data_IF_092473945430
#
_entry.id   IF_092473945430
#
_cell.length_a   1.000
_cell.length_b   1.000
_cell.length_c   1.000
_cell.angle_alpha   90.00
_cell.angle_beta   90.00
_cell.angle_gamma   90.00
#
_symmetry.space_group_name_H-M   'P 1'
#
loop_
_entity.id
_entity.type
_entity.pdbx_description
1 polymer ?
#
# COMPACT_ATOMS: atom_id res chain seq x y z
N UNK A 1 11.78 -19.89 -11.04
CA UNK A 1 11.28 -20.17 -12.46
C UNK A 1 9.91 -20.19 -12.05
N UNK A 2 8.90 -21.11 -12.21
CA UNK A 2 7.22 -20.82 -12.50
C UNK A 2 6.81 -20.44 -11.14
N UNK A 3 7.19 -20.71 -9.95
CA UNK A 3 6.98 -20.42 -8.79
C UNK A 3 6.53 -18.54 -8.45
N UNK A 4 7.59 -17.92 -9.83
CA UNK A 4 7.43 -16.66 -9.80
C UNK A 4 6.18 -15.66 -10.01
N UNK A 5 5.41 -16.76 -11.06
CA UNK A 5 4.47 -15.97 -11.75
C UNK A 5 3.08 -16.12 -10.77
N UNK A 6 3.17 -17.03 -9.80
CA UNK A 6 2.33 -16.61 -8.44
C UNK A 6 2.12 -15.58 -7.76
N UNK A 7 3.35 -14.92 -7.72
CA UNK A 7 3.60 -13.68 -6.71
C UNK A 7 3.40 -12.17 -7.59
N UNK A 8 2.07 -11.65 -7.15
CA UNK A 8 1.73 -10.01 -7.85
C UNK A 8 2.10 -9.28 -6.65
N UNK A 9 2.46 -7.91 -7.26
CA UNK A 9 2.88 -6.80 -6.64
C UNK A 9 1.92 -6.13 -7.23
N UNK A 10 0.89 -4.89 -6.49
CA UNK A 10 0.00 -3.82 -6.64
C UNK A 10 0.77 -2.52 -6.08
N UNK A 11 0.82 -1.96 -7.25
CA UNK A 11 1.53 -0.64 -6.37
C UNK A 11 0.70 0.27 -6.47
N UNK A 12 -0.11 1.16 -5.22
CA UNK A 12 -1.19 1.92 -5.32
C UNK A 12 -0.23 3.27 -5.11
N UNK A 13 -0.57 4.34 -5.50
CA UNK A 13 0.25 5.79 -5.73
C UNK A 13 -0.88 6.74 -5.16
N UNK A 14 -1.45 6.75 -3.49
CA UNK A 14 -2.40 7.78 -3.61
C UNK A 14 -2.06 8.75 -4.05
N UNK A 15 -2.87 9.90 -4.58
CA UNK A 15 -1.88 11.49 -5.01
C UNK A 15 -3.55 12.11 -4.04
N UNK A 16 -2.76 13.63 -4.59
CA UNK A 16 -3.37 14.44 -3.53
C UNK A 16 -3.49 14.43 -2.14
N UNK A 17 -5.27 13.70 -1.66
CA UNK A 17 -5.13 13.84 -0.60
C UNK A 17 -4.94 12.07 0.22
N UNK A 18 -4.35 11.88 -0.73
CA UNK A 18 -4.08 10.44 0.23
C UNK A 18 -5.33 9.31 -0.15
N UNK A 19 -5.62 9.68 -1.46
CA UNK A 19 -7.37 8.94 -1.62
C UNK A 19 -6.74 7.50 -2.79
N UNK A 20 -7.58 6.30 -2.37
CA UNK A 20 -7.70 5.41 -3.25
C UNK A 20 -9.02 4.72 -4.35
N UNK A 21 -9.90 6.02 -4.01
CA UNK A 21 -10.76 5.80 -4.86
C UNK A 21 -10.64 5.66 -6.22
N UNK A 22 -9.25 6.19 -6.96
CA UNK A 22 -9.09 5.69 -8.61
C UNK A 22 -8.65 4.57 -8.71
N UNK A 23 -8.35 3.97 -7.46
CA UNK A 23 -7.66 2.68 -7.58
C UNK A 23 -8.78 1.39 -7.55
N UNK A 24 -10.05 1.74 -7.41
CA UNK A 24 -10.90 0.91 -6.99
C UNK A 24 -11.15 -0.18 -7.65
N UNK A 25 -10.87 -0.15 -9.03
CA UNK A 25 -10.66 -1.30 -9.79
C UNK A 25 -9.24 -2.20 -10.05
N UNK A 26 -8.24 -1.73 -9.74
CA UNK A 26 -7.34 -2.28 -9.26
C UNK A 26 -7.42 -3.36 -8.02
N UNK A 27 -7.98 -2.35 -7.18
CA UNK A 27 -8.37 -3.53 -5.51
C UNK A 27 -9.05 -4.40 -5.67
N UNK A 28 -10.05 -3.99 -6.30
CA UNK A 28 -11.45 -5.28 -7.51
C UNK A 28 -10.48 -6.06 -7.93
N UNK A 29 -9.74 -6.47 -8.81
CA UNK A 29 -8.87 -7.30 -9.11
C UNK A 29 -8.16 -8.18 -8.28
N UNK A 30 -7.12 -7.02 -7.45
CA UNK A 30 -6.05 -7.69 -6.53
C UNK A 30 -7.14 -9.00 -5.49
N UNK A 31 -8.50 -8.22 -4.91
CA UNK A 31 -9.12 -9.13 -4.43
C UNK A 31 -9.49 -10.47 -4.56
N UNK A 32 -9.63 -10.57 -6.12
CA UNK A 32 -10.28 -11.96 -6.91
C UNK A 32 -8.84 -12.77 -6.88
N UNK A 33 -7.47 -12.33 -6.89
CA UNK A 33 -6.42 -12.97 -7.63
C UNK A 33 -5.60 -13.28 -6.29
N UNK A 34 -5.77 -12.79 -4.79
CA UNK A 34 -4.68 -13.36 -3.59
C UNK A 34 -5.24 -14.22 -2.87
N UNK A 35 -6.26 -14.97 -3.05
CA UNK A 35 -6.42 -16.40 -2.77
C UNK A 35 -5.85 -17.70 -3.49
N UNK A 36 -5.46 -17.32 -4.41
CA UNK A 36 -4.52 -18.12 -5.47
C UNK A 36 -3.39 -17.37 -5.78
N UNK A 37 -2.83 -16.36 -5.55
CA UNK A 37 -1.54 -15.71 -5.68
C UNK A 37 -0.99 -15.41 -4.09
N UNK A 38 0.49 -15.62 -4.26
CA UNK A 38 1.29 -14.64 -2.99
C UNK A 38 0.76 -13.46 -3.35
N UNK A 39 0.12 -12.00 -2.75
CA UNK A 39 0.25 -11.03 -2.93
C UNK A 39 0.35 -9.59 -2.32
N UNK A 40 1.14 -8.92 -3.15
CA UNK A 40 2.06 -7.88 -1.91
C UNK A 40 1.21 -6.39 -2.36
N UNK A 41 0.44 -5.65 -1.80
CA UNK A 41 -0.03 -4.10 -2.07
C UNK A 41 0.82 -3.46 -1.22
N UNK A 42 1.75 -2.80 -2.29
CA UNK A 42 2.77 -1.43 -2.24
C UNK A 42 1.72 -0.29 -1.63
N UNK A 43 1.74 0.78 -1.03
CA UNK A 43 1.14 1.95 -0.81
C UNK A 43 2.49 2.90 -1.33
N UNK A 44 3.08 3.63 -2.22
CA UNK A 44 4.02 4.14 -2.64
C UNK A 44 3.81 5.80 -2.49
N UNK A 45 3.58 5.95 -1.04
CA UNK A 45 3.36 7.09 -0.07
C UNK A 45 4.43 8.49 -0.36
N UNK A 46 5.31 8.17 -0.41
CA UNK A 46 6.60 8.70 0.07
C UNK A 46 6.80 10.22 -0.84
N UNK A 47 6.74 10.29 -2.31
CA UNK A 47 6.56 11.11 -3.29
C UNK A 47 5.61 11.97 -2.62
N UNK A 48 4.42 11.56 -2.55
CA UNK A 48 3.36 12.67 -2.00
C UNK A 48 3.74 13.62 -0.77
N UNK A 49 4.22 12.82 0.35
CA UNK A 49 4.66 13.54 1.77
C UNK A 49 5.74 14.76 1.34
N UNK A 50 6.76 14.14 0.19
CA UNK A 50 7.19 14.80 0.14
C UNK A 50 7.17 16.31 -0.84
N UNK A 51 5.90 16.32 -1.34
CA UNK A 51 5.48 17.14 -2.54
C UNK A 51 4.63 18.11 -2.07
N UNK A 52 3.81 17.26 -1.74
CA UNK A 52 2.37 18.05 -0.93
C UNK A 52 2.36 18.08 0.87
N UNK A 53 2.77 19.46 1.04
CA UNK A 53 2.71 19.51 2.83
C UNK A 53 1.07 19.15 3.64
N UNK A 54 -0.07 19.22 2.72
CA UNK A 54 -1.04 18.60 3.25
C UNK A 54 -1.61 17.67 3.65
N UNK A 55 -0.36 17.22 3.05
CA UNK A 55 -0.52 14.96 3.19
C UNK A 55 0.28 15.01 4.30
N UNK A 56 1.17 15.98 5.05
CA UNK A 56 1.81 15.69 6.45
C UNK A 56 0.69 15.75 7.12
N UNK A 57 -0.50 16.27 7.33
CA UNK A 57 -1.48 16.90 8.54
C UNK A 57 -2.03 15.73 8.53
N UNK A 58 -2.35 15.12 9.48
CA UNK A 58 -2.87 13.95 10.35
C UNK A 58 -2.33 12.54 9.69
N UNK A 59 -1.07 12.76 9.20
CA UNK A 59 -0.63 11.63 8.08
C UNK A 59 -0.74 9.72 9.06
N UNK A 60 -0.70 9.62 9.74
CA UNK A 60 -1.02 8.38 10.22
C UNK A 60 -2.38 8.29 10.26
N UNK A 61 -3.07 9.19 10.40
CA UNK A 61 -4.49 8.98 10.61
C UNK A 61 -5.12 8.74 9.15
N UNK A 62 -4.08 9.43 8.01
CA UNK A 62 -4.85 9.16 6.86
C UNK A 62 -4.27 7.96 6.32
N UNK A 63 -3.41 7.62 6.25
CA UNK A 63 -2.44 6.29 6.00
C UNK A 63 -3.33 5.29 6.79
N UNK A 64 -3.69 5.17 7.77
CA UNK A 64 -5.11 4.23 8.34
C UNK A 64 -6.12 4.29 7.60
N UNK A 65 -6.75 5.21 7.46
CA UNK A 65 -7.95 5.31 6.59
C UNK A 65 -7.87 4.08 5.25
N UNK A 66 -6.75 4.65 4.48
CA UNK A 66 -6.28 4.43 3.46
C UNK A 66 -6.19 2.55 3.30
N UNK A 67 -5.36 1.93 4.60
CA UNK A 67 -5.55 0.60 4.76
C UNK A 67 -6.97 0.22 5.11
N UNK A 68 -7.24 0.74 5.58
CA UNK A 68 -8.84 0.28 6.52
C UNK A 68 -9.68 0.55 4.75
N UNK A 69 -9.67 1.44 4.02
CA UNK A 69 -10.74 1.70 3.03
C UNK A 69 -9.81 0.50 1.54
N UNK A 70 -9.00 0.16 2.11
CA UNK A 70 -8.26 -1.16 1.33
C UNK A 70 -9.29 -2.78 1.77
N UNK A 71 -9.10 -2.72 3.02
CA UNK A 71 -9.56 -3.71 3.94
C UNK A 71 -11.04 -3.99 3.66
N UNK A 72 -11.74 -3.01 3.33
CA UNK A 72 -13.28 -2.86 3.02
C UNK A 72 -13.58 -2.95 1.71
N UNK A 73 -12.53 -2.89 0.72
CA UNK A 73 -12.80 -3.32 -0.74
C UNK A 73 -12.30 -5.22 -1.22
N UNK A 74 -12.03 -5.24 0.46
CA UNK A 74 -11.98 -6.83 0.37
C UNK A 74 -10.69 -7.28 0.48
N UNK A 75 -9.71 -6.29 0.40
CA UNK A 75 -8.38 -7.06 0.69
C UNK A 75 -8.47 -7.17 1.83
N UNK A 76 -7.62 -8.77 2.51
CA UNK A 76 -7.79 -9.73 2.86
C UNK A 76 -6.19 -9.30 3.62
N UNK A 77 -5.91 -8.94 4.94
CA UNK A 77 -4.32 -9.22 5.38
C UNK A 77 -3.68 -10.23 5.48
N UNK A 78 -5.05 -11.41 5.81
CA UNK A 78 -4.50 -13.03 6.07
C UNK A 78 -3.26 -13.09 4.82
N UNK A 79 -3.93 -12.44 3.71
CA UNK A 79 -3.75 -13.08 2.55
C UNK A 79 -2.82 -12.55 1.56
N UNK A 80 -2.99 -10.83 1.84
CA UNK A 80 -2.46 -9.98 0.81
C UNK A 80 -1.27 -9.64 2.12
N UNK A 81 -0.10 -8.92 2.05
CA UNK A 81 0.83 -7.66 2.54
C UNK A 81 0.71 -6.96 2.10
N UNK A 82 0.70 -6.00 2.95
CA UNK A 82 0.36 -4.63 3.03
C UNK A 82 1.96 -3.88 3.56
N UNK A 83 2.39 -3.36 2.35
CA UNK A 83 3.13 -2.37 2.88
C UNK A 83 3.62 -0.92 2.10
N UNK A 84 3.82 -0.52 3.44
CA UNK A 84 3.62 1.23 3.34
C UNK A 84 5.23 1.59 3.09
N UNK A 85 5.40 2.63 1.83
CA UNK A 85 6.83 2.58 1.55
C UNK A 85 7.41 3.76 2.55
N UNK A 86 7.07 4.90 2.81
CA UNK A 86 7.66 5.89 3.86
C UNK A 86 7.57 5.05 5.15
N UNK A 87 7.30 3.89 5.61
CA UNK A 87 7.60 2.85 6.85
C UNK A 87 8.62 2.35 6.53
N UNK A 88 9.00 1.97 5.31
CA UNK A 88 9.74 0.79 5.38
C UNK A 88 11.13 1.27 5.26
N UNK A 89 11.35 3.44 4.64
CA UNK A 89 12.18 3.78 4.87
C UNK A 89 12.34 4.06 5.90
N UNK A 90 11.78 4.88 7.06
CA UNK A 90 12.17 4.84 8.13
C UNK A 90 12.70 3.79 9.31
N UNK A 91 12.14 2.58 8.93
CA UNK A 91 12.95 1.31 9.39
C UNK A 91 14.36 0.98 8.99
N UNK A 92 14.44 1.35 7.20
CA UNK A 92 15.60 1.08 6.79
C UNK A 92 16.83 2.30 7.78
N UNK A 93 16.50 3.60 7.58
CA UNK A 93 17.32 4.79 7.92
C UNK A 93 17.52 4.13 9.48
N UNK A 94 16.57 3.81 10.30
CA UNK A 94 16.82 3.27 11.74
C UNK A 94 17.63 2.35 11.83
N UNK A 95 17.70 1.34 10.86
CA UNK A 95 18.82 0.15 10.71
C UNK A 95 20.33 0.44 10.40
N UNK A 96 20.34 1.53 9.72
CA UNK A 96 21.70 2.22 9.34
C UNK A 96 22.41 3.09 10.57
N UNK A 97 21.55 3.35 11.70
CA UNK A 97 21.93 4.29 12.56
C UNK A 97 22.58 3.21 13.90
N UNK A 98 21.88 2.11 13.91
CA UNK A 98 22.74 0.91 14.70
C UNK A 98 23.93 0.20 14.40
#
# INVERSE_FOLDING_TARGET
MLTDVSKLIYVLRPDGELNISHYFGALHELRELQYNHQTILFIADLQQLHTNPIAKINYPERIENIVNDCILCGIDPSQTIICIESQIVELAEVQQLI
#
